data_IF_326261349294
#
_entry.id   IF_326261349294
#
_cell.length_a   1.000
_cell.length_b   1.000
_cell.length_c   1.000
_cell.angle_alpha   90.00
_cell.angle_beta   90.00
_cell.angle_gamma   90.00
#
_symmetry.space_group_name_H-M   'P 1'
#
loop_
_entity.id
_entity.type
_entity.pdbx_description
1 polymer ?
#
# COMPACT_ATOMS: atom_id res chain seq x y z
N UNK A 1 -5.42 -2.03 13.86
CA UNK A 1 -5.35 -3.57 13.59
C UNK A 1 -3.97 -3.98 14.19
N UNK A 2 -3.80 -5.00 14.75
CA UNK A 2 -2.76 -5.63 14.86
C UNK A 2 -1.43 -6.08 13.89
N UNK A 3 -2.56 -6.75 13.44
CA UNK A 3 -1.70 -7.53 12.62
C UNK A 3 -1.66 -6.84 11.54
N UNK A 4 -2.23 -5.92 10.55
CA UNK A 4 -1.53 -4.97 9.95
C UNK A 4 -0.51 -4.21 10.17
N UNK A 5 -0.48 -3.78 11.85
CA UNK A 5 1.16 -2.64 12.14
C UNK A 5 2.30 -3.68 12.12
N UNK A 6 2.00 -4.97 12.35
CA UNK A 6 2.87 -6.43 12.49
C UNK A 6 3.61 -6.50 11.27
N UNK A 7 2.83 -6.05 9.75
CA UNK A 7 2.97 -6.33 8.43
C UNK A 7 3.72 -5.28 7.85
N UNK A 8 3.08 -3.93 8.49
CA UNK A 8 3.90 -2.87 7.94
C UNK A 8 5.27 -2.71 8.57
N UNK A 9 5.61 -3.48 9.82
CA UNK A 9 6.67 -2.95 10.58
C UNK A 9 7.81 -4.25 10.18
N UNK A 10 7.34 -5.17 9.85
CA UNK A 10 7.92 -6.72 9.04
C UNK A 10 8.72 -6.08 8.10
N UNK A 11 7.79 -5.31 7.09
CA UNK A 11 8.62 -4.51 5.82
C UNK A 11 8.93 -3.68 5.95
N UNK A 12 9.13 -2.73 6.74
CA UNK A 12 10.33 -1.61 7.34
C UNK A 12 11.39 -2.27 7.80
N UNK A 13 11.45 -3.29 8.29
CA UNK A 13 12.59 -3.66 9.24
C UNK A 13 12.91 -4.31 8.20
N UNK A 14 12.71 -5.20 6.75
CA UNK A 14 13.05 -5.91 5.83
C UNK A 14 13.82 -5.03 4.86
N UNK A 15 13.12 -3.93 4.33
CA UNK A 15 13.84 -2.94 3.63
C UNK A 15 13.88 -1.46 3.92
N UNK A 16 14.75 -1.43 3.80
CA UNK A 16 15.43 -0.01 4.60
C UNK A 16 14.99 1.23 3.46
N UNK A 17 14.29 2.40 4.31
CA UNK A 17 14.05 3.51 3.54
C UNK A 17 12.67 3.74 2.87
N UNK A 18 12.07 1.86 3.53
CA UNK A 18 10.75 1.96 3.05
C UNK A 18 9.67 2.78 3.34
N UNK A 19 8.77 3.27 3.28
CA UNK A 19 7.17 4.00 3.29
C UNK A 19 6.25 2.81 3.38
N UNK A 20 5.48 2.40 4.29
CA UNK A 20 4.69 0.97 4.28
C UNK A 20 3.42 2.02 4.64
N UNK A 21 2.18 1.82 4.37
CA UNK A 21 0.96 1.75 4.69
C UNK A 21 0.07 0.55 4.43
N UNK A 22 -1.14 0.46 5.31
CA UNK A 22 -2.04 -0.40 5.45
C UNK A 22 -3.04 0.57 5.11
N UNK A 23 -4.27 0.64 3.94
CA UNK A 23 -5.16 0.85 4.21
C UNK A 23 -6.65 0.24 4.34
N UNK A 24 -7.48 0.38 5.03
CA UNK A 24 -8.68 -0.40 4.74
C UNK A 24 -9.81 -0.19 4.05
N UNK A 25 -10.59 -0.26 3.52
CA UNK A 25 -11.51 -0.01 3.05
C UNK A 25 -13.09 0.43 3.35
N UNK A 26 -13.29 1.42 3.79
CA UNK A 26 -14.54 1.51 4.65
C UNK A 26 -15.30 2.55 3.82
N UNK A 27 -16.55 2.18 3.05
CA UNK A 27 -17.42 2.74 2.13
C UNK A 27 -16.75 3.24 0.79
N UNK A 28 -16.89 4.53 0.98
CA UNK A 28 -15.82 4.92 -0.24
C UNK A 28 -14.60 6.04 -0.12
N UNK A 29 -14.13 5.22 0.60
CA UNK A 29 -12.95 5.92 1.41
C UNK A 29 -11.88 4.74 1.86
N UNK A 30 -10.33 4.81 1.64
CA UNK A 30 -9.63 3.77 1.80
C UNK A 30 -8.82 4.52 3.27
N UNK A 31 -9.06 4.14 4.59
CA UNK A 31 -8.60 4.67 5.75
C UNK A 31 -7.07 3.99 6.16
N UNK A 32 -6.21 4.79 6.36
CA UNK A 32 -4.94 4.03 6.51
C UNK A 32 -5.12 3.85 8.34
N UNK A 33 -4.81 2.15 8.56
CA UNK A 33 -4.80 1.32 10.00
C UNK A 33 -3.75 1.06 10.51
N UNK A 34 -2.47 1.07 9.58
CA UNK A 34 -1.61 0.79 9.92
C UNK A 34 -0.48 1.47 9.05
N UNK A 35 0.91 2.10 9.70
CA UNK A 35 2.08 2.97 9.24
C UNK A 35 2.79 3.17 9.07
N UNK A 36 4.29 2.72 8.63
CA UNK A 36 5.83 3.10 9.27
C UNK A 36 6.19 4.00 7.98
N UNK A 37 7.23 5.36 8.54
CA UNK A 37 7.73 5.75 7.50
C UNK A 37 7.51 7.03 7.47
N UNK A 38 6.03 7.73 7.66
CA UNK A 38 5.75 8.68 8.30
C UNK A 38 5.50 10.16 7.01
N UNK A 39 5.98 9.91 5.45
CA UNK A 39 5.98 10.90 4.60
C UNK A 39 4.78 11.42 4.55
N UNK A 40 3.93 10.63 4.43
CA UNK A 40 2.24 11.06 4.19
C UNK A 40 1.87 11.50 5.46
N UNK A 41 1.13 13.14 5.55
CA UNK A 41 -0.28 12.87 6.15
C UNK A 41 -1.45 12.74 6.17
N UNK A 42 -1.85 12.13 5.06
CA UNK A 42 -3.19 11.80 4.47
C UNK A 42 -3.86 10.46 5.12
N UNK A 43 -4.68 10.32 5.98
CA UNK A 43 -5.16 9.30 6.74
C UNK A 43 -6.45 8.48 6.01
N UNK A 44 -6.91 9.68 4.71
CA UNK A 44 -8.17 8.85 4.24
C UNK A 44 -8.01 9.46 3.18
N UNK A 45 -8.72 8.45 2.12
CA UNK A 45 -8.62 8.86 0.52
C UNK A 45 -10.31 8.30 0.09
N UNK A 46 -10.76 9.61 -0.15
CA UNK A 46 -12.05 9.55 -0.74
C UNK A 46 -11.62 8.81 -1.86
N UNK A 47 -12.79 7.82 -2.53
CA UNK A 47 -12.83 6.99 -3.43
C UNK A 47 -13.10 8.31 -4.73
N UNK A 48 -13.34 9.30 -4.89
CA UNK A 48 -13.36 9.75 -5.69
C UNK A 48 -11.90 10.85 -6.36
N UNK A 49 -11.31 10.70 -5.60
CA UNK A 49 -9.77 11.20 -5.56
C UNK A 49 -9.00 10.18 -6.58
N UNK A 50 -9.19 9.09 -6.68
CA UNK A 50 -8.73 7.92 -7.01
C UNK A 50 -6.99 7.64 -6.38
N UNK A 51 -6.26 7.18 -7.46
CA UNK A 51 -4.90 7.39 -7.16
C UNK A 51 -4.56 5.79 -6.98
N UNK A 52 -3.37 5.07 -7.28
CA UNK A 52 -3.00 3.83 -7.26
C UNK A 52 -3.44 2.96 -6.31
N UNK A 53 -3.60 3.14 -4.91
CA UNK A 53 -4.54 2.21 -4.11
C UNK A 53 -5.72 2.23 -4.41
N UNK A 54 -6.51 2.70 -4.74
CA UNK A 54 -7.97 2.53 -5.22
C UNK A 54 -8.07 1.56 -6.37
N UNK A 55 -6.48 1.76 -7.25
CA UNK A 55 -6.95 1.34 -8.52
C UNK A 55 -6.65 -0.48 -8.21
N UNK A 56 -5.91 -0.59 -7.67
CA UNK A 56 -5.33 -2.10 -6.29
C UNK A 56 -6.95 -2.21 -5.92
N UNK A 57 -7.65 -1.57 -4.98
CA UNK A 57 -8.77 -1.98 -4.63
C UNK A 57 -9.97 -2.09 -5.44
N UNK A 58 -9.96 -1.51 -6.66
CA UNK A 58 -11.20 -1.61 -7.24
C UNK A 58 -11.02 -2.70 -8.43
N UNK A 59 -9.77 -2.83 -8.69
CA UNK A 59 -9.20 -4.20 -9.72
C UNK A 59 -8.83 -5.50 -9.40
N UNK A 60 -9.07 -5.12 -7.74
CA UNK A 60 -8.14 -6.84 -7.20
C UNK A 60 -7.36 -7.02 -7.76
N UNK A 61 -6.12 -6.21 -8.29
CA UNK A 61 -5.15 -6.56 -8.71
C UNK A 61 -3.54 -5.60 -8.41
N UNK A 62 -2.49 -6.53 -7.96
CA UNK A 62 -1.63 -5.67 -7.85
C UNK A 62 -1.04 -4.63 -8.16
N UNK A 63 -0.62 -3.62 -8.05
CA UNK A 63 -0.13 -2.55 -8.80
C UNK A 63 1.22 -1.83 -8.40
N UNK A 64 1.93 -2.38 -9.73
CA UNK A 64 3.62 -2.11 -9.46
C UNK A 64 4.03 -0.59 -10.07
N UNK A 65 4.80 -0.06 -10.06
CA UNK A 65 4.30 1.40 -10.63
C UNK A 65 6.01 1.74 -10.31
N UNK A 66 7.01 1.64 -10.81
CA UNK A 66 8.27 1.85 -11.48
C UNK A 66 8.55 3.43 -11.12
N UNK A 67 8.17 4.25 -11.79
CA UNK A 67 8.09 5.97 -11.44
C UNK A 67 6.30 6.32 -11.52
N UNK A 68 6.45 6.71 -10.48
CA UNK A 68 4.72 7.32 -9.72
C UNK A 68 4.68 8.67 -10.95
N UNK A 69 5.71 9.30 -10.91
CA UNK A 69 5.77 10.44 -11.74
C UNK A 69 5.15 10.13 -13.15
N UNK A 70 5.13 9.61 -13.70
CA UNK A 70 5.00 8.57 -15.37
C UNK A 70 3.29 8.05 -14.76
N UNK A 71 2.87 7.73 -14.03
CA UNK A 71 1.15 7.15 -13.72
C UNK A 71 0.34 8.31 -13.63
N UNK A 72 -0.69 8.36 -14.41
CA UNK A 72 -1.95 8.81 -14.55
C UNK A 72 -2.65 9.43 -13.73
N UNK A 73 -2.80 7.91 -12.90
CA UNK A 73 -3.52 7.75 -11.58
C UNK A 73 -2.94 8.25 -10.54
N UNK A 74 -1.47 8.28 -10.00
CA UNK A 74 -0.89 8.88 -8.88
C UNK A 74 -1.53 10.18 -7.98
N UNK A 75 -2.10 9.51 -7.08
CA UNK A 75 -2.10 11.15 -6.30
C UNK A 75 -1.15 11.64 -5.29
N UNK A 76 -0.66 13.09 -5.87
CA UNK A 76 0.96 13.30 -5.30
C UNK A 76 0.74 13.92 -4.08
N UNK A 77 0.41 13.09 -2.87
CA UNK A 77 0.40 13.55 -1.82
C UNK A 77 1.94 14.04 -1.23
N UNK A 78 3.09 13.66 -1.44
CA UNK A 78 4.51 14.12 -1.16
C UNK A 78 5.49 13.63 -2.60
N UNK A 79 6.02 15.05 -3.79
CA UNK A 79 6.78 14.50 -4.49
C UNK A 79 7.62 14.15 -4.26
N UNK A 80 8.11 13.33 -2.95
CA UNK A 80 9.51 12.38 -3.16
C UNK A 80 8.88 11.41 -3.51
N UNK A 81 7.96 11.09 -3.42
CA UNK A 81 7.62 9.86 -3.69
C UNK A 81 8.41 9.44 -5.15
N UNK A 82 9.22 7.98 -5.23
CA UNK A 82 9.22 7.37 -6.67
C UNK A 82 8.71 6.20 -7.36
N UNK A 83 8.65 5.35 -7.05
CA UNK A 83 7.93 3.81 -7.09
C UNK A 83 6.85 4.07 -5.86
N UNK A 84 6.29 2.99 -6.39
CA UNK A 84 4.99 2.18 -5.20
C UNK A 84 4.43 1.12 -5.96
N UNK A 85 4.59 0.18 -4.66
CA UNK A 85 3.22 -0.99 -4.44
C UNK A 85 2.56 -0.95 -4.32
N UNK A 86 1.25 -1.22 -4.51
CA UNK A 86 0.13 -1.12 -4.05
C UNK A 86 -0.25 -2.64 -4.07
N UNK A 87 -0.84 -3.81 -2.77
CA UNK A 87 -1.24 -5.20 -3.30
C UNK A 87 -2.55 -4.95 -2.31
N UNK A 88 -4.12 -5.43 -3.27
CA UNK A 88 -4.84 -5.71 -2.58
C UNK A 88 -5.49 -6.74 -1.69
N UNK A 89 -5.67 -6.89 -0.85
CA UNK A 89 -5.68 -8.16 0.07
C UNK A 89 -7.52 -8.35 0.63
N UNK A 90 -8.11 -9.24 0.19
CA UNK A 90 -9.46 -9.35 -0.14
C UNK A 90 -9.36 -10.49 1.52
N UNK A 91 -10.08 -9.96 2.92
CA UNK A 91 -10.07 -10.29 3.59
C UNK A 91 -11.61 -11.56 4.18
N UNK A 92 -12.85 -11.02 3.78
CA UNK A 92 -13.74 -11.45 3.50
C UNK A 92 -14.74 -10.74 2.34
N UNK A 93 -16.45 -11.09 1.71
CA UNK A 93 -16.96 -10.27 1.28
C UNK A 93 -17.13 -9.08 1.50
N UNK A 94 -16.56 -8.38 2.93
CA UNK A 94 -16.82 -7.23 3.23
C UNK A 94 -15.58 -6.16 3.77
N UNK A 95 -14.20 -7.18 3.79
CA UNK A 95 -13.28 -6.64 4.02
C UNK A 95 -12.14 -6.32 3.04
N UNK A 96 -12.18 -5.37 2.69
CA UNK A 96 -10.67 -5.10 1.95
C UNK A 96 -9.30 -4.76 2.24
N UNK A 97 -8.42 -5.01 2.73
CA UNK A 97 -7.32 -3.92 2.93
C UNK A 97 -6.00 -3.74 1.82
N UNK A 98 -5.59 -2.76 1.74
CA UNK A 98 -4.63 -2.66 0.45
C UNK A 98 -3.57 -2.18 1.46
N UNK A 99 -2.40 -2.95 0.74
CA UNK A 99 -0.96 -2.96 1.25
C UNK A 99 0.22 -2.03 0.47
N UNK A 100 0.34 -0.89 0.97
CA UNK A 100 1.07 0.13 -0.13
C UNK A 100 2.52 0.37 0.16
N UNK A 101 3.13 0.24 -0.41
CA UNK A 101 4.86 0.35 -0.25
C UNK A 101 5.74 1.57 -1.23
N UNK A 102 5.99 2.46 -0.62
CA UNK A 102 7.15 3.53 -1.32
C UNK A 102 8.21 3.82 -1.40
N UNK A 103 9.14 3.52 -2.32
CA UNK A 103 10.77 4.57 -2.03
C UNK A 103 10.43 5.58 -2.81
N UNK A 104 11.20 7.34 -2.27
CA UNK A 104 11.29 7.86 -2.32
C UNK A 104 12.74 8.59 -3.63
N UNK A 105 13.88 7.58 -4.08
CA UNK A 105 14.37 7.91 -4.44
C UNK A 105 15.29 6.65 -5.28
N UNK A 106 14.38 5.17 -5.45
CA UNK A 106 14.46 4.39 -6.64
C UNK A 106 13.33 3.79 -6.62
N UNK A 107 13.63 3.03 -7.35
CA UNK A 107 12.70 1.71 -8.33
C UNK A 107 12.75 0.46 -6.70
N UNK A 108 11.62 -0.99 -7.15
CA UNK A 108 11.55 -1.87 -6.14
C UNK A 108 12.33 -2.42 -8.13
N UNK A 109 13.27 -3.61 -6.96
CA UNK A 109 13.83 -4.55 -7.43
C UNK A 109 12.49 -5.49 -7.23
N UNK A 110 12.79 -6.56 -8.07
CA UNK A 110 11.77 -8.18 -8.32
C UNK A 110 11.56 -8.41 -6.58
N UNK A 111 12.83 -8.40 -6.37
CA UNK A 111 12.36 -9.57 -4.98
C UNK A 111 11.91 -8.55 -3.70
N UNK A 112 12.27 -7.23 -3.79
CA UNK A 112 11.57 -5.94 -3.65
C UNK A 112 10.00 -5.97 -3.06
N UNK A 113 9.79 -6.21 -4.37
CA UNK A 113 8.32 -6.17 -4.52
C UNK A 113 7.50 -7.59 -4.00
N UNK A 114 8.31 -8.81 -4.33
CA UNK A 114 8.09 -10.01 -4.09
C UNK A 114 7.87 -9.97 -2.36
N UNK A 115 8.55 -8.95 -1.78
CA UNK A 115 8.40 -9.38 -0.47
C UNK A 115 7.02 -8.28 0.25
N UNK A 116 6.99 -7.14 -0.48
CA UNK A 116 5.16 -6.97 -0.63
C UNK A 116 4.16 -7.36 -0.74
N UNK A 117 4.55 -8.13 -1.59
CA UNK A 117 3.06 -9.43 -2.05
C UNK A 117 3.70 -10.55 -1.10
N UNK A 118 4.52 -10.95 -0.39
CA UNK A 118 4.41 -12.00 0.59
C UNK A 118 3.99 -11.40 2.15
N UNK A 119 4.46 -10.55 1.98
CA UNK A 119 3.33 -9.85 3.59
C UNK A 119 2.40 -9.32 2.97
N UNK A 120 1.43 -9.39 2.34
CA UNK A 120 0.45 -9.03 1.64
C UNK A 120 -0.02 -10.61 1.79
N UNK A 121 0.01 -11.62 1.31
CA UNK A 121 -0.32 -12.97 1.56
C UNK A 121 0.29 -13.38 2.87
N UNK A 122 1.00 -13.03 3.57
CA UNK A 122 0.53 -13.52 5.23
C UNK A 122 -0.64 -12.88 5.73
N UNK A 123 -0.73 -11.73 5.44
CA UNK A 123 -1.69 -11.04 6.34
C UNK A 123 -3.33 -11.41 6.40
N UNK A 124 -3.37 -11.90 4.75
CA UNK A 124 -4.57 -12.76 4.28
C UNK A 124 -4.79 -14.12 4.84
N UNK A 125 -3.85 -14.43 5.21
CA UNK A 125 -3.62 -16.19 5.89
C UNK A 125 -3.67 -15.86 7.30
N UNK A 126 -3.28 -14.43 8.17
CA UNK A 126 -3.37 -14.95 9.82
C UNK A 126 -4.68 -14.12 10.49
N UNK A 127 -5.52 -13.15 9.11
CA UNK A 127 -7.04 -12.55 9.38
C UNK A 127 -7.87 -13.27 8.93
N UNK A 128 -7.85 -14.88 9.08
CA UNK A 128 -8.80 -15.88 9.04
C UNK A 128 -9.79 -16.16 10.30
#
# INVERSE_FOLDING_TARGET
>A
MELARQAVERLSARLPGIQVYCHMRVGEALRVVASVGGLRLIYEIPREQGGICWRAAESGKPQLVEDVRDDPDYLATDERVRSEVAIPVQIDEDTLLVLDAEFTQRTFTPEEAEAVEAEAARLASEIV
#
